data_IF_137751296906
#
_entry.id   IF_137751296906
#
_cell.length_a   1.000
_cell.length_b   1.000
_cell.length_c   1.000
_cell.angle_alpha   90.00
_cell.angle_beta   90.00
_cell.angle_gamma   90.00
#
_symmetry.space_group_name_H-M   'P 1'
#
loop_
_entity.id
_entity.type
_entity.pdbx_description
1 polymer ?
#
# COMPACT_ATOMS: atom_id res chain seq x y z
N UNK A 1 12.12 -18.46 -18.87
CA UNK A 1 12.90 -17.40 -18.42
C UNK A 1 13.20 -16.73 -16.94
N UNK A 2 13.10 -16.47 -15.85
CA UNK A 2 13.24 -15.48 -15.17
C UNK A 2 13.87 -14.86 -15.24
N UNK A 3 13.43 -13.45 -15.25
CA UNK A 3 14.62 -11.90 -15.52
C UNK A 3 15.59 -11.71 -14.49
N UNK A 4 16.85 -12.12 -14.23
CA UNK A 4 17.47 -11.57 -13.16
C UNK A 4 16.89 -10.36 -12.49
N UNK A 5 16.34 -10.43 -11.33
CA UNK A 5 16.25 -9.34 -10.51
C UNK A 5 17.50 -8.41 -9.97
N UNK A 6 17.69 -7.50 -10.61
CA UNK A 6 18.60 -6.75 -9.84
C UNK A 6 18.33 -5.83 -8.86
N UNK A 7 18.75 -6.70 -7.73
CA UNK A 7 18.87 -6.69 -6.34
C UNK A 7 19.35 -4.84 -5.70
N UNK A 8 20.40 -4.85 -6.66
CA UNK A 8 21.08 -3.44 -6.33
C UNK A 8 20.34 -1.84 -6.83
N UNK A 9 19.61 -2.12 -8.02
CA UNK A 9 18.58 -1.58 -8.31
C UNK A 9 17.17 -1.66 -7.61
N UNK A 10 16.62 -2.52 -6.79
CA UNK A 10 15.47 -2.65 -5.95
C UNK A 10 15.90 -1.83 -4.57
N UNK A 11 17.28 -1.77 -3.89
CA UNK A 11 17.08 -0.99 -2.80
C UNK A 11 17.06 0.23 -2.54
N UNK A 12 17.03 0.89 -4.32
CA UNK A 12 16.65 2.23 -4.09
C UNK A 12 15.34 2.65 -3.97
N UNK A 13 14.51 1.81 -4.60
CA UNK A 13 12.99 2.27 -4.60
C UNK A 13 12.39 1.84 -2.94
N UNK A 14 11.26 2.58 -2.49
CA UNK A 14 10.58 2.65 -0.96
C UNK A 14 10.41 1.13 -0.87
N UNK A 15 10.07 0.72 0.37
CA UNK A 15 9.12 -0.47 0.17
C UNK A 15 7.41 0.24 0.25
N UNK A 16 7.25 1.49 0.58
CA UNK A 16 5.94 1.35 0.28
C UNK A 16 5.58 1.92 -0.91
N UNK A 17 5.86 2.01 -1.99
CA UNK A 17 6.02 2.22 -3.07
C UNK A 17 5.79 0.66 -3.98
N UNK A 18 6.90 -0.51 -3.27
CA UNK A 18 5.98 -1.52 -3.73
C UNK A 18 5.04 -1.80 -3.28
N UNK A 19 4.35 -1.75 -2.04
CA UNK A 19 2.97 -1.82 -1.46
C UNK A 19 2.16 -1.40 -2.31
N UNK A 20 2.01 -0.38 -2.44
CA UNK A 20 1.21 0.78 -3.11
C UNK A 20 0.89 -0.38 -4.91
N UNK A 21 2.25 -0.39 -5.40
CA UNK A 21 1.57 -0.98 -6.23
C UNK A 21 1.61 -2.32 -6.37
N UNK A 22 1.73 -3.26 -5.42
CA UNK A 22 0.89 -5.00 -4.56
C UNK A 22 -0.17 -4.35 -4.80
N UNK A 23 -1.10 -3.39 -3.50
CA UNK A 23 -1.95 -2.94 -3.49
C UNK A 23 -2.99 -2.50 -4.80
N UNK A 24 -2.51 -2.37 -5.80
CA UNK A 24 -3.20 -1.78 -6.86
C UNK A 24 -3.65 -2.90 -7.82
N UNK A 25 -2.31 -4.02 -7.68
CA UNK A 25 -2.73 -5.52 -8.84
C UNK A 25 -4.22 -6.27 -7.71
N UNK A 26 -3.87 -6.11 -6.57
CA UNK A 26 -4.69 -6.92 -5.45
C UNK A 26 -6.29 -6.49 -5.86
N UNK A 27 -6.23 -4.64 -5.79
CA UNK A 27 -7.89 -4.08 -6.36
C UNK A 27 -7.75 -4.44 -7.69
N UNK A 28 -7.05 -4.56 -8.59
CA UNK A 28 -7.92 -5.53 -10.10
C UNK A 28 -8.20 -6.72 -10.06
N UNK A 29 -7.26 -7.02 -9.74
CA UNK A 29 -7.45 -8.98 -8.97
C UNK A 29 -8.99 -8.80 -8.38
N UNK A 30 -9.62 -7.41 -7.58
CA UNK A 30 -10.64 -7.86 -6.83
C UNK A 30 -10.46 -8.89 -5.55
N UNK A 31 -9.10 -9.02 -4.96
CA UNK A 31 -8.55 -9.76 -3.67
C UNK A 31 -8.76 -8.40 -2.53
N UNK A 32 -10.07 -8.70 -2.03
CA UNK A 32 -10.46 -7.66 -0.90
C UNK A 32 -9.25 -8.17 0.57
N UNK A 33 -9.14 -9.42 0.52
CA UNK A 33 -8.47 -10.08 1.59
C UNK A 33 -6.86 -9.64 1.51
N UNK A 34 -6.45 -9.52 0.60
CA UNK A 34 -5.12 -8.86 0.13
C UNK A 34 -5.17 -8.29 -0.09
N UNK A 35 -6.11 -6.85 -0.48
CA UNK A 35 -5.75 -5.29 -0.64
C UNK A 35 -6.09 -5.09 1.32
N UNK A 36 -6.93 -5.59 1.86
CA UNK A 36 -6.72 -4.95 3.39
C UNK A 36 -5.45 -5.33 3.77
N UNK A 37 -4.76 -6.56 3.83
CA UNK A 37 -3.58 -6.84 4.41
C UNK A 37 -1.82 -5.88 3.74
N UNK A 38 -2.34 -5.41 2.53
CA UNK A 38 -1.50 -4.20 1.61
C UNK A 38 -1.57 -3.37 2.37
N UNK A 39 -2.93 -2.31 2.58
CA UNK A 39 -3.13 -1.40 3.20
C UNK A 39 -2.57 -1.13 4.75
N UNK A 40 -2.57 -2.30 5.63
CA UNK A 40 -2.16 -2.14 6.46
C UNK A 40 -0.79 -1.92 6.58
N UNK A 41 -0.07 -2.98 5.67
CA UNK A 41 1.21 -2.98 5.85
C UNK A 41 1.39 -1.64 5.30
N UNK A 42 0.90 -0.72 3.76
CA UNK A 42 1.41 0.52 3.57
C UNK A 42 1.54 1.69 4.48
N UNK A 43 0.32 1.64 5.36
CA UNK A 43 0.37 2.46 6.78
C UNK A 43 1.69 2.49 7.83
N UNK A 44 2.21 0.83 7.72
CA UNK A 44 3.18 0.56 8.99
C UNK A 44 4.49 1.27 8.06
N UNK A 45 4.40 0.64 6.56
CA UNK A 45 5.86 1.24 5.95
C UNK A 45 6.05 3.22 6.12
N UNK A 46 5.10 3.78 6.41
CA UNK A 46 4.61 5.21 6.32
C UNK A 46 5.45 5.50 7.49
N UNK A 47 4.98 4.68 8.79
CA UNK A 47 5.17 5.05 9.96
C UNK A 47 6.44 4.81 10.44
N UNK A 48 6.63 3.65 9.79
CA UNK A 48 8.04 3.27 10.40
C UNK A 48 9.89 4.23 9.71
N UNK A 49 9.71 5.40 9.20
CA UNK A 49 10.81 6.24 9.12
C UNK A 49 10.57 7.34 9.88
N UNK A 50 9.52 7.40 11.12
CA UNK A 50 9.89 9.02 11.98
C UNK A 50 10.20 8.31 13.34
N UNK A 51 11.17 7.44 13.46
CA UNK A 51 11.65 7.02 15.01
C UNK A 51 12.84 8.16 14.95
N UNK A 52 12.48 9.24 15.50
CA UNK A 52 13.56 10.13 16.61
C UNK A 52 13.18 11.62 17.45
N UNK A 53 12.07 11.25 17.95
CA UNK A 53 11.62 12.20 18.67
C UNK A 53 10.67 13.48 18.12
N UNK A 54 9.35 13.67 18.30
CA UNK A 54 8.65 14.49 17.80
C UNK A 54 8.69 15.13 16.47
N UNK A 55 8.12 14.24 15.28
CA UNK A 55 7.89 14.47 14.49
C UNK A 55 6.59 13.19 13.82
N UNK A 56 5.32 14.03 13.89
CA UNK A 56 4.51 13.63 13.40
C UNK A 56 4.37 14.74 12.28
N UNK A 57 4.86 14.17 11.09
CA UNK A 57 5.17 14.90 9.89
C UNK A 57 3.39 13.68 9.79
N UNK A 58 1.55 15.05 9.45
CA UNK A 58 1.08 14.43 8.85
C UNK A 58 0.93 14.65 7.52
N UNK A 59 1.89 13.78 7.20
CA UNK A 59 2.39 13.91 5.55
C UNK A 59 0.61 13.20 4.95
N UNK A 60 0.10 14.72 4.09
CA UNK A 60 -1.18 14.65 3.33
C UNK A 60 -0.49 13.01 2.56
N UNK A 61 -1.93 12.10 2.61
CA UNK A 61 -1.35 11.10 1.75
C UNK A 61 -1.18 11.19 0.63
N UNK A 62 0.09 10.81 -0.15
CA UNK A 62 0.11 11.46 -1.56
C UNK A 62 -1.14 10.55 -2.31
N UNK A 63 -1.57 11.41 -3.63
CA UNK A 63 -2.85 10.97 -4.51
C UNK A 63 -2.73 10.23 -4.71
N UNK A 64 -1.98 9.24 -5.18
CA UNK A 64 -2.05 7.61 -5.64
C UNK A 64 -2.63 6.41 -4.35
N UNK A 65 -2.09 6.90 -2.68
CA UNK A 65 -2.72 6.26 -2.28
C UNK A 65 -3.89 6.23 -1.40
N UNK A 66 -4.14 7.80 -1.51
CA UNK A 66 -5.85 8.08 -1.67
C UNK A 66 -6.58 7.72 -2.47
N UNK A 67 -6.08 7.25 -3.81
CA UNK A 67 -7.14 7.02 -4.88
C UNK A 67 -6.99 5.23 -4.66
N UNK A 68 -5.61 4.61 -4.05
CA UNK A 68 -6.10 2.77 -3.76
C UNK A 68 -7.37 3.17 -2.38
N UNK A 69 -6.83 3.60 -1.75
CA UNK A 69 -7.99 4.05 -0.20
C UNK A 69 -9.25 4.30 -0.65
N UNK A 70 -9.65 5.17 -1.90
CA UNK A 70 -11.25 4.93 -2.53
C UNK A 70 -12.18 3.91 -3.04
N UNK A 71 -10.43 3.50 -4.02
CA UNK A 71 -10.92 1.64 -4.59
C UNK A 71 -11.00 0.57 -3.83
N UNK A 72 -10.49 0.59 -2.89
CA UNK A 72 -10.26 -0.65 -2.09
C UNK A 72 -12.12 -0.26 -1.20
N UNK A 73 -12.47 0.98 -1.09
CA UNK A 73 -13.24 1.49 0.03
C UNK A 73 -14.72 1.06 -0.58
N UNK A 74 -14.98 1.54 -2.24
CA UNK A 74 -15.99 0.74 -3.27
C UNK A 74 -16.07 -0.44 -3.29
N UNK A 75 -14.46 -1.06 -3.39
CA UNK A 75 -14.51 -2.69 -3.46
C UNK A 75 -15.47 -3.44 -2.80
N UNK A 76 -14.74 -2.91 -1.21
CA UNK A 76 -15.73 -3.49 -0.07
C UNK A 76 -17.13 -3.66 0.20
N UNK A 77 -17.39 -1.73 -0.59
CA UNK A 77 -19.24 -2.26 -0.78
C UNK A 77 -19.90 -2.63 -1.81
N UNK A 78 -19.26 -2.99 -2.83
CA UNK A 78 -19.74 -3.79 -3.48
C UNK A 78 -19.93 -5.63 -3.59
N UNK A 79 -18.60 -5.47 -2.73
CA UNK A 79 -18.68 -7.53 -2.06
C UNK A 79 -19.16 -7.23 -1.02
N UNK A 80 -20.03 -6.48 -0.42
CA UNK A 80 -20.66 -6.38 0.94
C UNK A 80 -19.98 -6.93 2.03
N UNK A 81 -18.73 -6.78 2.30
CA UNK A 81 -17.52 -6.40 3.55
C UNK A 81 -17.87 -5.53 3.62
N UNK A 82 -18.82 -5.52 4.64
CA UNK A 82 -18.63 -4.06 5.77
C UNK A 82 -17.32 -4.21 6.71
N UNK A 83 -16.59 -3.37 6.74
CA UNK A 83 -15.50 -3.42 7.47
C UNK A 83 -15.54 -4.41 9.09
N UNK A 84 -15.26 -5.17 9.13
CA UNK A 84 -14.83 -5.50 11.00
C UNK A 84 -13.27 -4.58 11.71
#
# INVERSE_FOLDING_TARGET
MTTPIDRKAMREVRLSDRILYALELALEQEDVQVADMLTRALEMSMTRNTGGGEFVERRDYPAEIEEAMRKLHALKARKGVAGH
#
